data_IF_869810893373
#
_entry.id   IF_869810893373
#
_cell.length_a   1.000
_cell.length_b   1.000
_cell.length_c   1.000
_cell.angle_alpha   90.00
_cell.angle_beta   90.00
_cell.angle_gamma   90.00
#
_symmetry.space_group_name_H-M   'P 1'
#
loop_
_entity.id
_entity.type
_entity.pdbx_description
1 polymer ?
#
# COMPACT_ATOMS: atom_id res chain seq x y z
N UNK A 1 8.73 -12.52 -0.01
CA UNK A 1 8.02 -11.32 0.38
C UNK A 1 7.30 -10.76 -0.60
N UNK A 2 6.40 -10.20 -1.05
CA UNK A 2 6.07 -9.65 -2.32
C UNK A 2 6.21 -7.85 -1.47
N UNK A 3 6.54 -7.06 -2.40
CA UNK A 3 6.82 -5.91 -2.17
C UNK A 3 6.62 -4.94 -3.49
N UNK A 4 5.24 -4.92 -3.66
CA UNK A 4 5.13 -4.66 -4.88
C UNK A 4 4.95 -3.12 -4.96
N UNK A 5 5.56 -2.29 -6.09
CA UNK A 5 5.79 -0.72 -6.12
C UNK A 5 3.90 -0.57 -6.53
N UNK A 6 3.23 0.96 -5.61
CA UNK A 6 2.01 0.78 -5.71
C UNK A 6 1.93 1.84 -5.65
N UNK A 7 0.65 2.64 -6.50
CA UNK A 7 0.69 3.87 -6.46
C UNK A 7 -0.68 4.35 -5.83
N UNK A 8 -1.16 5.46 -4.91
CA UNK A 8 -1.91 5.44 -4.33
C UNK A 8 -3.00 5.42 -4.83
N UNK A 9 -4.53 5.35 -5.02
CA UNK A 9 -5.99 5.78 -5.77
C UNK A 9 -6.24 6.97 -5.58
N UNK A 10 -5.70 7.32 -4.50
CA UNK A 10 -6.28 9.11 -4.67
C UNK A 10 -5.60 9.96 -5.23
N UNK A 11 -6.85 10.59 -6.39
CA UNK A 11 -6.52 11.30 -7.24
C UNK A 11 -5.80 12.56 -7.72
N UNK A 12 -6.04 12.92 -6.02
CA UNK A 12 -4.75 14.06 -5.39
C UNK A 12 -3.28 13.96 -5.20
N UNK A 13 -3.43 12.72 -4.41
CA UNK A 13 -2.07 12.24 -4.29
C UNK A 13 -1.21 11.71 -4.94
N UNK A 14 -1.18 10.54 -5.65
CA UNK A 14 -0.46 9.66 -6.53
C UNK A 14 0.47 9.16 -5.57
N UNK A 15 0.98 9.09 -4.13
CA UNK A 15 2.06 8.83 -4.54
C UNK A 15 2.06 7.23 -4.44
N UNK A 16 3.64 7.11 -5.39
CA UNK A 16 4.17 6.20 -5.30
C UNK A 16 5.01 5.52 -4.27
N UNK A 17 5.03 4.70 -4.03
CA UNK A 17 5.60 3.82 -2.52
C UNK A 17 5.82 2.44 -3.16
N UNK A 18 6.24 1.85 -1.82
CA UNK A 18 6.29 0.16 -1.83
C UNK A 18 5.05 -0.49 -1.00
N UNK A 19 4.44 -1.45 -0.90
CA UNK A 19 3.64 -2.03 -0.18
C UNK A 19 3.97 -1.81 1.08
N UNK A 20 5.32 -2.37 1.80
CA UNK A 20 6.03 -2.62 2.59
C UNK A 20 6.01 -0.98 3.42
N UNK A 21 5.92 0.35 2.99
CA UNK A 21 6.24 1.55 3.16
C UNK A 21 4.93 2.24 3.75
N UNK A 22 4.07 1.16 3.67
CA UNK A 22 2.25 1.74 4.16
C UNK A 22 2.35 1.20 5.62
N UNK A 23 1.49 2.27 5.94
CA UNK A 23 1.19 2.82 7.66
C UNK A 23 -0.13 1.68 8.49
N UNK A 24 0.30 0.87 8.73
CA UNK A 24 -1.03 0.29 10.17
C UNK A 24 -1.21 1.13 10.87
N UNK A 25 -2.67 1.13 10.50
CA UNK A 25 -3.45 1.95 11.39
C UNK A 25 -5.17 1.43 11.83
N UNK A 26 -5.18 1.75 13.00
CA UNK A 26 -6.62 1.16 13.44
C UNK A 26 -8.13 1.60 13.01
N UNK A 27 -8.53 0.48 12.22
CA UNK A 27 -9.55 0.99 11.15
C UNK A 27 -10.66 1.83 11.98
N UNK A 28 -11.53 3.00 11.62
CA UNK A 28 -12.21 4.31 12.32
C UNK A 28 -13.05 3.40 12.52
N UNK A 29 -13.83 2.72 11.83
CA UNK A 29 -15.04 1.90 12.35
C UNK A 29 -15.13 0.97 13.42
N UNK A 30 -13.49 0.20 13.21
CA UNK A 30 -13.60 -1.03 13.94
C UNK A 30 -12.19 -0.99 14.43
N UNK A 31 -12.08 -0.83 15.80
CA UNK A 31 -10.41 -0.24 15.83
C UNK A 31 -10.11 -1.37 16.12
N UNK A 32 -10.14 -2.49 16.39
CA UNK A 32 -9.98 -3.93 16.72
C UNK A 32 -9.02 -4.15 15.38
N UNK A 33 -9.21 -3.90 14.12
CA UNK A 33 -8.99 -4.43 13.24
C UNK A 33 -7.76 -3.32 12.66
N UNK A 34 -6.82 -3.40 11.97
CA UNK A 34 -5.92 -2.95 11.18
C UNK A 34 -5.75 -2.73 9.91
N UNK A 35 -5.62 -1.79 9.18
CA UNK A 35 -5.77 -1.27 7.72
C UNK A 35 -4.48 -0.91 7.04
N UNK A 36 -3.96 -0.95 6.49
CA UNK A 36 -2.59 -0.16 5.57
C UNK A 36 -3.42 0.88 4.87
N UNK A 37 -2.75 2.07 5.17
CA UNK A 37 -2.70 3.03 4.63
C UNK A 37 -1.66 4.08 3.82
N UNK A 38 -1.65 4.81 2.32
CA UNK A 38 -0.72 5.65 2.16
C UNK A 38 -0.23 6.64 3.28
N UNK A 39 1.13 6.64 3.22
CA UNK A 39 1.61 7.64 4.75
C UNK A 39 1.70 8.90 4.13
N UNK A 40 1.32 9.38 3.15
CA UNK A 40 1.26 10.87 2.75
C UNK A 40 0.22 11.22 2.97
N UNK A 41 -1.11 10.41 2.76
CA UNK A 41 -2.32 10.91 2.21
C UNK A 41 -3.76 10.33 3.37
N UNK A 42 -3.45 9.22 3.92
CA UNK A 42 -3.97 8.43 4.76
C UNK A 42 -5.43 7.33 4.21
N UNK A 43 -4.93 7.25 2.51
CA UNK A 43 -6.28 6.69 2.09
C UNK A 43 -5.46 5.02 2.03
N UNK A 44 -6.20 4.33 2.15
CA UNK A 44 -5.98 3.23 1.81
C UNK A 44 -6.21 2.32 0.48
N UNK A 45 -6.54 2.70 -0.03
CA UNK A 45 -6.71 2.47 -1.68
C UNK A 45 -5.59 2.68 -3.08
N UNK A 46 -5.51 1.57 -3.24
CA UNK A 46 -4.28 2.00 -4.50
C UNK A 46 -4.04 1.16 -5.75
N UNK A 47 -2.89 0.94 -6.72
CA UNK A 47 -2.91 0.45 -7.98
C UNK A 47 -1.78 -0.28 -7.55
N UNK A 48 -1.47 -1.18 -8.30
CA UNK A 48 -0.06 -1.97 -8.38
C UNK A 48 0.69 -1.25 -9.64
N UNK A 49 1.69 -1.32 -9.49
CA UNK A 49 2.44 -0.50 -10.70
C UNK A 49 3.33 -1.12 -11.31
N UNK A 50 4.47 -1.95 -10.28
CA UNK A 50 5.20 -2.58 -10.79
C UNK A 50 4.99 -3.78 -9.68
N UNK A 51 4.94 -5.29 -10.45
CA UNK A 51 4.80 -6.70 -9.42
C UNK A 51 6.15 -6.77 -9.15
N UNK A 52 6.77 -6.92 -8.13
CA UNK A 52 8.04 -7.62 -7.73
C UNK A 52 7.63 -9.33 -7.55
N UNK A 53 7.61 -9.43 -8.92
CA UNK A 53 8.27 -10.91 -9.19
C UNK A 53 9.24 -11.84 -8.70
N UNK A 54 9.55 -12.14 -7.47
CA UNK A 54 10.37 -13.13 -7.06
C UNK A 54 10.76 -13.89 -8.30
N UNK A 55 11.55 -13.67 -9.16
CA UNK A 55 12.42 -14.68 -9.80
C UNK A 55 12.61 -15.67 -9.47
N UNK A 56 12.52 -16.47 -9.21
CA UNK A 56 12.52 -18.04 -8.75
C UNK A 56 13.33 -18.57 -10.08
N UNK A 57 14.48 -17.84 -10.64
CA UNK A 57 15.00 -19.08 -11.86
C UNK A 57 15.87 -19.82 -10.77
N UNK A 58 15.46 -20.90 -10.69
CA UNK A 58 15.87 -22.47 -10.30
C UNK A 58 15.82 -22.98 -11.76
#
# INVERSE_FOLDING_TARGET
MRNDKIECAKRKCKHIHYENDRLEVPDPEFPTWLISICPKCGANDYFIIEELRENNND
#
